data_IF_038709867360
#
_entry.id   IF_038709867360
#
_cell.length_a   1.000
_cell.length_b   1.000
_cell.length_c   1.000
_cell.angle_alpha   90.00
_cell.angle_beta   90.00
_cell.angle_gamma   90.00
#
_symmetry.space_group_name_H-M   'P 1'
#
loop_
_entity.id
_entity.type
_entity.pdbx_description
1 polymer ?
#
# COMPACT_ATOMS: atom_id res chain seq x y z
N UNK A 1 -21.52 -17.30 17.97
CA UNK A 1 -20.94 -16.50 16.99
C UNK A 1 -21.24 -15.39 16.52
N UNK A 2 -20.83 -14.85 16.77
CA UNK A 2 -21.05 -13.10 16.80
C UNK A 2 -21.25 -12.82 14.90
N UNK A 3 -22.70 -13.09 14.86
CA UNK A 3 -23.34 -12.10 13.52
C UNK A 3 -22.96 -11.43 13.35
N UNK A 4 -22.19 -10.25 12.17
CA UNK A 4 -22.15 -8.53 12.04
C UNK A 4 -23.18 -8.48 12.00
N UNK A 5 -23.56 -7.34 12.76
CA UNK A 5 -24.61 -7.03 13.49
C UNK A 5 -25.68 -6.81 12.04
N UNK A 6 -24.88 -6.18 10.86
CA UNK A 6 -26.20 -5.65 9.54
C UNK A 6 -26.55 -6.56 8.67
N UNK A 7 -25.71 -8.07 8.76
CA UNK A 7 -26.83 -9.35 8.45
C UNK A 7 -27.91 -10.01 9.11
N UNK A 8 -27.55 -9.45 10.43
CA UNK A 8 -29.19 -9.83 10.63
C UNK A 8 -29.91 -8.96 11.13
N UNK A 9 -29.99 -7.49 10.48
CA UNK A 9 -31.06 -6.67 10.08
C UNK A 9 -31.88 -6.83 9.04
N UNK A 10 -30.82 -7.51 7.86
CA UNK A 10 -31.65 -8.56 6.62
C UNK A 10 -31.82 -9.81 6.70
N UNK A 11 -32.12 -10.34 7.90
CA UNK A 11 -33.13 -11.48 8.01
C UNK A 11 -32.14 -12.65 6.99
N UNK A 12 -30.75 -12.60 6.51
CA UNK A 12 -29.93 -13.32 6.14
C UNK A 12 -29.09 -14.52 6.94
N UNK A 13 -30.12 -16.37 6.25
CA UNK A 13 -30.00 -17.13 7.45
C UNK A 13 -28.30 -17.52 7.54
N UNK A 14 -27.53 -17.39 6.17
CA UNK A 14 -26.38 -17.56 6.47
C UNK A 14 -25.35 -16.88 6.04
N UNK A 15 -24.48 -16.09 7.29
CA UNK A 15 -23.74 -14.91 7.36
C UNK A 15 -21.99 -15.89 6.86
N UNK A 16 -22.09 -16.94 6.60
CA UNK A 16 -20.61 -17.41 6.11
C UNK A 16 -21.25 -17.39 4.38
N UNK A 17 -22.24 -17.78 3.89
CA UNK A 17 -21.98 -17.71 2.43
C UNK A 17 -21.67 -16.06 1.89
N UNK A 18 -21.86 -14.75 2.78
CA UNK A 18 -21.88 -13.73 2.99
C UNK A 18 -20.51 -13.25 2.65
N UNK A 19 -19.65 -14.03 3.63
CA UNK A 19 -18.20 -13.80 4.19
C UNK A 19 -17.59 -14.31 2.71
N UNK A 20 -17.96 -15.35 2.42
CA UNK A 20 -16.95 -16.33 1.31
C UNK A 20 -17.13 -15.51 0.46
N UNK A 21 -17.98 -14.89 -0.19
CA UNK A 21 -18.48 -13.98 -1.32
C UNK A 21 -17.50 -12.93 -1.26
N UNK A 22 -17.41 -12.16 -0.05
CA UNK A 22 -16.64 -10.68 0.25
C UNK A 22 -15.05 -11.03 0.47
N UNK A 23 -14.88 -12.42 0.59
CA UNK A 23 -13.39 -12.76 1.06
C UNK A 23 -12.49 -13.29 -0.64
N UNK A 24 -13.88 -13.24 -1.60
CA UNK A 24 -13.33 -13.83 -2.86
C UNK A 24 -13.28 -12.37 -4.54
N UNK A 25 -14.44 -11.79 -3.79
CA UNK A 25 -14.00 -10.16 -4.29
C UNK A 25 -12.93 -9.54 -4.26
N UNK A 26 -12.27 -9.30 -3.27
CA UNK A 26 -11.14 -8.51 -3.24
C UNK A 26 -10.29 -8.87 -3.94
N UNK A 27 -9.54 -9.77 -3.79
CA UNK A 27 -8.70 -10.98 -4.53
C UNK A 27 -8.78 -10.71 -5.87
N UNK A 28 -9.92 -10.98 -6.55
CA UNK A 28 -10.54 -10.78 -7.86
C UNK A 28 -10.10 -9.44 -8.49
N UNK A 29 -10.79 -8.56 -7.66
CA UNK A 29 -10.70 -7.03 -8.24
C UNK A 29 -8.85 -6.79 -8.08
N UNK A 30 -8.25 -7.20 -7.14
CA UNK A 30 -6.95 -6.76 -6.81
C UNK A 30 -5.82 -7.48 -7.72
N UNK A 31 -6.49 -8.57 -8.39
CA UNK A 31 -5.43 -9.82 -9.08
C UNK A 31 -5.67 -9.18 -10.84
N UNK A 32 -6.47 -8.45 -10.87
CA UNK A 32 -7.63 -7.99 -12.19
C UNK A 32 -6.42 -6.02 -12.02
N UNK A 33 -6.68 -5.82 -11.19
CA UNK A 33 -6.06 -4.28 -10.95
C UNK A 33 -4.33 -4.54 -11.47
N UNK A 34 -3.84 -5.37 -10.55
CA UNK A 34 -2.30 -5.55 -10.85
C UNK A 34 -1.79 -5.71 -12.44
N UNK A 35 -2.67 -6.90 -12.72
CA UNK A 35 -2.64 -7.71 -14.13
C UNK A 35 -2.42 -6.40 -15.39
N UNK A 36 -3.25 -5.60 -15.45
CA UNK A 36 -4.28 -5.25 -16.38
C UNK A 36 -3.83 -3.54 -16.24
N UNK A 37 -3.74 -2.78 -14.82
CA UNK A 37 -4.33 -1.79 -14.74
C UNK A 37 -2.59 -0.81 -13.76
N UNK A 38 -2.37 -1.80 -13.36
CA UNK A 38 -1.25 -1.33 -12.10
C UNK A 38 -0.02 -0.43 -13.13
N UNK A 39 0.34 -0.91 -13.96
CA UNK A 39 1.66 0.04 -14.13
C UNK A 39 1.57 0.87 -15.64
N UNK A 40 0.19 0.89 -15.76
CA UNK A 40 -0.67 2.02 -17.02
C UNK A 40 -1.17 2.86 -15.85
N UNK A 41 -1.55 2.90 -15.13
CA UNK A 41 -2.39 4.09 -14.55
C UNK A 41 -0.90 4.43 -13.71
N UNK A 42 -0.27 4.19 -12.85
CA UNK A 42 0.87 4.87 -12.30
C UNK A 42 -0.07 4.08 -10.41
N UNK A 43 0.78 5.18 -9.87
CA UNK A 43 0.78 4.66 -7.98
C UNK A 43 -0.56 5.98 -7.70
N UNK A 44 0.06 7.03 -7.85
CA UNK A 44 -0.33 8.42 -7.23
C UNK A 44 -2.21 8.72 -7.62
N UNK A 45 -2.54 8.04 -9.20
CA UNK A 45 -3.98 7.94 -9.07
C UNK A 45 -4.63 7.29 -9.06
N UNK A 46 -4.25 6.00 -8.28
CA UNK A 46 -5.37 5.28 -8.06
C UNK A 46 -5.38 5.28 -6.52
N UNK A 47 -4.57 5.71 -5.82
CA UNK A 47 -4.59 6.18 -4.65
C UNK A 47 -5.33 7.38 -3.92
N UNK A 48 -5.48 8.12 -5.07
CA UNK A 48 -6.44 9.79 -5.09
C UNK A 48 -8.05 8.86 -5.19
N UNK A 49 -8.17 7.75 -6.82
CA UNK A 49 -9.18 7.65 -6.45
C UNK A 49 -10.05 6.65 -5.39
N UNK A 50 -8.87 5.90 -4.96
CA UNK A 50 -9.34 4.87 -3.90
C UNK A 50 -9.97 5.85 -2.28
N UNK A 51 -8.84 6.86 -1.87
CA UNK A 51 -9.33 7.80 -0.87
C UNK A 51 -10.72 8.49 -1.13
N UNK A 52 -10.83 9.16 -2.33
CA UNK A 52 -12.20 9.78 -2.46
C UNK A 52 -13.22 8.70 -2.73
N UNK A 53 -13.10 7.58 -3.27
CA UNK A 53 -13.85 6.50 -3.24
C UNK A 53 -14.60 6.15 -2.11
N UNK A 54 -12.99 5.55 -1.55
CA UNK A 54 -13.64 4.76 0.03
C UNK A 54 -14.27 6.20 1.26
N UNK A 55 -13.91 7.42 1.26
CA UNK A 55 -14.42 8.31 2.24
C UNK A 55 -15.91 8.42 1.82
N UNK A 56 -16.00 8.44 0.29
CA UNK A 56 -17.68 8.34 -0.14
C UNK A 56 -18.74 7.22 0.09
N UNK A 57 -17.99 6.09 0.06
CA UNK A 57 -18.76 4.60 0.32
C UNK A 57 -19.19 5.04 1.66
N UNK A 58 -18.20 5.21 2.40
CA UNK A 58 -18.34 5.19 4.14
C UNK A 58 -18.68 6.32 4.87
N UNK A 59 -18.52 7.37 3.96
CA UNK A 59 -20.14 8.03 4.66
C UNK A 59 -21.35 8.30 4.21
N UNK A 60 -22.04 7.24 3.09
CA UNK A 60 -22.79 6.88 2.93
C UNK A 60 -23.55 5.53 4.08
N UNK A 61 -22.24 4.80 4.18
CA UNK A 61 -22.65 3.78 5.13
C UNK A 61 -22.81 4.24 6.72
N UNK A 62 -21.65 5.30 6.95
CA UNK A 62 -22.10 5.96 8.32
C UNK A 62 -23.50 6.59 8.34
N UNK A 63 -24.18 7.18 7.12
CA UNK A 63 -25.98 8.29 6.94
C UNK A 63 -26.24 6.50 7.22
N UNK A 64 -26.72 5.39 6.46
CA UNK A 64 -27.46 4.28 6.49
C UNK A 64 -27.24 4.08 7.81
N UNK A 65 -26.29 3.58 8.55
CA UNK A 65 -26.28 2.74 10.23
C UNK A 65 -27.01 4.23 11.39
N UNK A 66 -26.81 5.71 11.21
CA UNK A 66 -26.71 6.41 11.85
C UNK A 66 -28.62 6.60 11.80
N UNK A 67 -28.91 6.57 10.60
CA UNK A 67 -30.75 6.86 10.25
C UNK A 67 -31.12 5.89 10.69
N UNK A 68 -30.94 4.94 10.26
CA UNK A 68 -31.57 3.22 10.02
C UNK A 68 -30.79 2.11 10.97
N UNK A 69 -30.94 2.27 12.43
CA UNK A 69 -29.97 1.53 12.84
C UNK A 69 -30.26 -0.07 12.83
N UNK A 70 -29.02 -1.22 12.59
CA UNK A 70 -29.73 -2.30 12.73
C UNK A 70 -30.62 -2.82 14.07
N UNK A 71 -30.67 -2.77 14.83
CA UNK A 71 -31.41 -2.59 15.95
C UNK A 71 -32.79 -2.10 15.92
N UNK A 72 -33.22 -1.14 14.94
CA UNK A 72 -34.59 -0.42 15.06
C UNK A 72 -35.79 -1.24 14.73
N UNK A 73 -37.00 -0.63 15.86
CA UNK A 73 -38.08 -1.06 15.58
C UNK A 73 -38.62 -1.32 14.42
N UNK A 74 -37.96 -0.10 13.66
CA UNK A 74 -38.81 0.04 11.72
C UNK A 74 -37.68 -0.58 10.88
N UNK A 75 -37.21 -1.75 11.08
CA UNK A 75 -35.72 -1.68 10.08
C UNK A 75 -36.39 -1.29 8.66
N UNK A 76 -35.46 -0.24 7.93
CA UNK A 76 -35.65 -0.20 6.61
C UNK A 76 -34.57 -1.31 5.94
N UNK A 77 -35.26 -2.42 5.49
CA UNK A 77 -34.18 -3.57 4.80
C UNK A 77 -33.70 -2.90 3.44
N UNK A 78 -34.18 -1.83 2.50
CA UNK A 78 -33.43 -1.31 1.33
C UNK A 78 -32.33 -0.72 1.76
N UNK A 79 -32.80 0.08 3.03
CA UNK A 79 -31.29 1.03 3.34
C UNK A 79 -30.13 0.04 3.38
N UNK A 80 -30.75 -1.11 4.60
CA UNK A 80 -29.56 -1.81 4.58
C UNK A 80 -29.43 -2.95 3.88
N UNK A 81 -29.78 -3.31 2.66
CA UNK A 81 -29.24 -3.55 1.45
C UNK A 81 -28.08 -2.69 0.96
N UNK A 82 -28.89 -1.69 1.21
CA UNK A 82 -27.31 -0.68 0.16
C UNK A 82 -26.45 -0.23 0.92
N UNK A 83 -26.47 -0.48 2.47
CA UNK A 83 -25.45 -0.28 2.91
C UNK A 83 -24.58 -1.76 2.76
N UNK A 84 -25.18 -2.46 2.76
CA UNK A 84 -24.00 -3.65 2.29
C UNK A 84 -23.82 -3.91 0.70
N UNK A 85 -24.55 -3.24 -0.17
CA UNK A 85 -24.04 -3.05 -1.42
C UNK A 85 -22.48 -2.15 -1.05
N UNK A 86 -22.63 -0.59 -0.77
CA UNK A 86 -22.34 0.51 -0.22
C UNK A 86 -20.39 -0.49 0.24
N UNK A 87 -20.59 -1.36 0.99
CA UNK A 87 -19.46 -2.03 1.69
C UNK A 87 -18.77 -3.21 0.48
N UNK A 88 -19.51 -3.58 -0.50
CA UNK A 88 -18.53 -4.57 -1.24
C UNK A 88 -18.40 -3.61 -2.31
N UNK A 89 -19.31 -2.61 -2.84
CA UNK A 89 -17.87 -1.71 -3.60
C UNK A 89 -16.82 -1.00 -2.93
N UNK A 90 -16.53 -0.43 -1.66
CA UNK A 90 -15.95 -0.11 -0.94
C UNK A 90 -14.80 -1.33 -1.15
N UNK A 91 -14.86 -2.39 -0.69
CA UNK A 91 -13.85 -3.34 -0.99
C UNK A 91 -13.21 -3.69 -2.30
N UNK A 92 -14.31 -3.73 -3.32
CA UNK A 92 -13.48 -3.61 -4.36
C UNK A 92 -12.72 -2.37 -5.13
N UNK A 93 -13.00 -0.95 -4.26
CA UNK A 93 -12.08 0.16 -4.65
C UNK A 93 -11.39 0.44 -4.08
N UNK A 94 -10.71 -0.56 -2.77
CA UNK A 94 -9.30 -0.88 -1.60
C UNK A 94 -8.97 -1.73 -2.44
N UNK A 95 -9.67 -3.12 -3.01
CA UNK A 95 -8.65 -4.27 -4.11
C UNK A 95 -7.94 -3.11 -5.51
N UNK A 96 -8.22 -2.45 -6.18
CA UNK A 96 -7.81 -1.60 -7.23
C UNK A 96 -7.10 -0.31 -6.62
N UNK A 97 -7.02 0.23 -5.23
CA UNK A 97 -6.09 0.74 -4.83
C UNK A 97 -5.25 0.83 -3.81
N UNK A 98 -5.50 1.17 -2.48
CA UNK A 98 -4.79 1.20 -1.55
C UNK A 98 -4.24 -0.36 -1.43
N UNK A 99 -5.04 -1.48 -1.50
CA UNK A 99 -4.52 -3.14 -1.62
C UNK A 99 -3.55 -2.79 -1.92
N UNK A 100 -3.36 -3.07 -3.20
CA UNK A 100 -1.68 -3.12 -3.82
C UNK A 100 -0.85 -2.15 -3.67
N UNK A 101 -1.42 -0.99 -4.17
CA UNK A 101 -0.15 0.41 -4.15
C UNK A 101 0.18 0.47 -3.10
N UNK A 102 -0.27 0.52 -1.21
CA UNK A 102 0.35 0.94 -0.49
C UNK A 102 1.43 0.36 -0.13
N UNK A 103 1.61 -1.58 -0.05
CA UNK A 103 2.73 -2.10 -0.47
C UNK A 103 3.81 -2.13 -1.60
N UNK A 104 3.56 -1.75 -2.20
CA UNK A 104 4.57 -1.47 -3.84
C UNK A 104 4.97 -0.27 -3.80
N UNK A 105 4.41 1.09 -3.06
CA UNK A 105 4.96 2.67 -3.28
C UNK A 105 5.95 2.44 -2.10
N UNK A 106 5.58 2.01 -0.94
CA UNK A 106 6.76 1.90 0.51
C UNK A 106 7.64 1.77 -0.23
N UNK A 107 7.39 0.27 -0.65
CA UNK A 107 8.54 -0.58 -1.78
C UNK A 107 9.56 0.51 -2.15
N UNK A 108 8.88 1.10 -3.12
CA UNK A 108 9.51 1.77 -4.10
C UNK A 108 10.41 3.18 -3.50
N UNK A 109 9.65 4.10 -2.78
CA UNK A 109 10.14 5.38 -1.88
C UNK A 109 11.26 5.10 -1.00
N UNK A 110 12.02 4.19 -0.52
CA UNK A 110 12.72 4.30 0.23
C UNK A 110 14.00 3.75 -0.51
N UNK A 111 15.18 4.24 -1.11
CA UNK A 111 16.39 3.70 -0.96
C UNK A 111 16.94 2.61 -0.64
N UNK A 112 17.85 2.04 -1.41
CA UNK A 112 18.14 0.46 -1.27
C UNK A 112 18.57 0.41 -0.29
N UNK A 113 19.52 0.88 0.62
CA UNK A 113 19.83 0.72 1.50
C UNK A 113 19.10 0.50 3.07
N UNK A 114 17.85 1.81 2.93
CA UNK A 114 17.43 1.74 4.26
C UNK A 114 16.05 1.30 3.95
N UNK A 115 15.44 0.80 2.80
CA UNK A 115 14.63 -0.06 2.48
C UNK A 115 13.77 -1.40 3.35
N UNK A 116 14.80 -1.91 3.74
CA UNK A 116 14.13 -3.00 4.67
C UNK A 116 14.25 -2.54 5.95
N UNK A 117 14.26 -1.08 6.17
CA UNK A 117 14.11 -0.77 7.69
C UNK A 117 12.58 0.26 8.16
N UNK A 118 12.61 1.14 6.67
CA UNK A 118 11.41 1.48 5.96
C UNK A 118 10.29 0.50 5.94
N UNK A 119 10.16 -0.41 4.99
CA UNK A 119 9.42 -1.52 5.10
C UNK A 119 9.04 -1.96 6.10
N UNK A 120 9.60 -2.30 6.72
CA UNK A 120 9.10 -2.97 8.44
C UNK A 120 8.86 -1.73 9.57
N UNK A 121 9.13 -0.74 9.55
CA UNK A 121 8.45 -0.09 10.17
C UNK A 121 6.97 0.53 9.56
N UNK A 122 6.89 0.55 8.46
CA UNK A 122 5.13 0.83 7.65
C UNK A 122 4.86 -0.01 8.10
N UNK A 123 5.29 -2.01 7.89
CA UNK A 123 4.65 -3.01 8.30
C UNK A 123 3.94 -2.90 9.63
N UNK A 124 4.88 -2.84 10.53
CA UNK A 124 4.76 -2.75 12.40
C UNK A 124 3.72 -1.91 12.27
N UNK A 125 3.88 -0.33 11.59
CA UNK A 125 2.71 0.66 12.58
C UNK A 125 1.32 -0.14 11.44
N UNK A 126 1.46 -0.66 10.20
CA UNK A 126 0.26 -0.70 9.70
C UNK A 126 -0.49 -1.93 11.11
N UNK A 127 0.54 -3.34 11.49
CA UNK A 127 -0.43 -4.48 12.28
C UNK A 127 -0.37 -3.41 13.56
N UNK A 128 0.24 -2.51 14.20
CA UNK A 128 -0.01 -1.44 15.29
C UNK A 128 -1.73 -0.77 14.90
N UNK A 129 -2.14 -0.30 14.07
CA UNK A 129 -3.45 0.76 13.82
C UNK A 129 -4.52 -0.44 13.44
N UNK A 130 -4.07 -1.90 12.87
CA UNK A 130 -5.68 -3.01 12.88
C UNK A 130 -4.97 -3.32 14.50
N UNK A 131 -4.52 -3.61 14.64
CA UNK A 131 -4.68 -3.96 16.61
C UNK A 131 -5.65 -2.57 17.02
N UNK A 132 -5.45 -1.17 17.36
CA UNK A 132 -6.14 -0.12 17.93
C UNK A 132 -7.22 -0.43 17.46
N UNK A 133 -7.34 -0.12 16.09
CA UNK A 133 -8.96 -0.13 15.71
C UNK A 133 -9.71 -1.50 15.59
N UNK A 134 -9.08 -2.55 16.05
CA UNK A 134 -9.55 -3.89 16.48
C UNK A 134 -10.47 -4.42 17.70
N UNK A 135 -9.67 -2.69 18.41
CA UNK A 135 -10.48 -3.20 20.13
C UNK A 135 -11.22 -2.19 20.11
N UNK A 136 -11.91 -1.33 19.52
CA UNK A 136 -12.68 -0.14 19.43
C UNK A 136 -13.85 -0.69 19.00
N UNK A 137 -15.19 -0.75 19.79
CA UNK A 137 -16.41 -1.17 19.74
C UNK A 137 -17.35 0.25 19.66
N UNK A 138 -16.93 1.02 19.12
CA UNK A 138 -17.22 2.20 18.62
C UNK A 138 -18.54 1.72 17.06
N UNK A 139 -19.71 1.72 17.49
CA UNK A 139 -20.87 1.96 16.55
C UNK A 139 -20.67 2.76 14.93
N UNK A 140 -21.66 3.05 14.40
CA UNK A 140 -21.93 3.73 13.56
C UNK A 140 -20.92 4.88 13.48
N UNK A 141 -20.54 5.36 14.66
CA UNK A 141 -19.31 6.68 14.71
C UNK A 141 -17.90 6.31 13.95
N UNK A 142 -18.08 5.02 14.26
CA UNK A 142 -16.14 4.34 14.04
C UNK A 142 -16.42 4.62 12.52
N UNK A 143 -17.16 4.70 11.25
CA UNK A 143 -17.15 4.78 10.11
C UNK A 143 -16.80 6.20 10.06
N UNK A 144 -17.14 7.47 10.95
CA UNK A 144 -16.79 8.70 10.52
C UNK A 144 -15.44 8.74 10.73
N UNK A 145 -14.66 8.28 11.45
CA UNK A 145 -13.03 8.31 11.50
C UNK A 145 -12.42 7.60 10.19
N UNK A 146 -12.88 6.63 9.91
CA UNK A 146 -12.42 6.29 8.89
C UNK A 146 -12.83 7.17 7.28
N UNK A 147 -13.79 7.83 7.15
CA UNK A 147 -14.37 8.78 6.48
C UNK A 147 -13.14 10.10 6.45
N UNK A 148 -13.10 10.52 7.87
CA UNK A 148 -11.91 11.74 7.82
C UNK A 148 -10.54 11.35 7.75
N UNK A 149 -10.27 9.98 8.04
CA UNK A 149 -9.15 9.27 7.73
C UNK A 149 -8.54 9.75 5.97
N UNK A 150 -9.37 9.05 5.48
CA UNK A 150 -9.40 8.62 3.91
C UNK A 150 -9.01 9.84 3.02
N UNK A 151 -9.93 11.57 3.57
CA UNK A 151 -10.26 12.95 3.46
C UNK A 151 -8.82 13.43 3.71
N UNK A 152 -8.10 12.66 4.70
CA UNK A 152 -6.96 13.75 5.33
C UNK A 152 -5.73 12.44 4.13
N UNK A 153 -6.06 11.31 3.95
CA UNK A 153 -5.35 10.54 3.26
C UNK A 153 -5.17 11.27 1.34
N UNK A 154 -6.37 11.07 0.98
CA UNK A 154 -6.45 11.98 -0.28
C UNK A 154 -5.76 13.46 0.02
N UNK A 155 -5.92 14.44 0.84
CA UNK A 155 -4.93 15.32 0.54
C UNK A 155 -3.37 14.71 0.89
N UNK A 156 -3.05 14.05 1.20
CA UNK A 156 -1.76 13.97 1.97
C UNK A 156 -1.07 13.08 0.93
N UNK A 157 -1.89 12.42 -0.08
CA UNK A 157 -1.18 11.67 -1.47
C UNK A 157 -0.73 12.85 -2.56
N UNK A 158 -2.02 13.80 -2.74
CA UNK A 158 -2.20 14.89 -3.64
C UNK A 158 -0.98 15.91 -3.39
N UNK A 159 -0.96 16.13 -2.01
CA UNK A 159 0.74 17.17 -1.74
C UNK A 159 1.65 16.89 -1.33
N UNK A 160 2.06 15.46 -0.93
CA UNK A 160 3.02 14.56 -0.81
C UNK A 160 3.78 14.02 -1.19
N UNK A 161 2.86 12.99 -2.03
CA UNK A 161 3.24 12.01 -3.06
C UNK A 161 3.79 12.16 -4.23
N UNK A 162 4.86 11.54 -4.67
CA UNK A 162 5.16 11.69 -5.65
C UNK A 162 4.98 10.75 -6.38
N UNK A 163 4.85 10.80 -8.07
CA UNK A 163 4.29 9.93 -8.73
C UNK A 163 5.83 9.09 -9.04
N UNK A 164 5.80 7.55 -9.05
CA UNK A 164 6.99 6.12 -8.78
C UNK A 164 6.68 5.51 -10.42
N UNK A 165 5.59 5.72 -10.55
CA UNK A 165 5.44 5.08 -12.48
C UNK A 165 6.56 5.52 -13.41
N UNK A 166 7.22 4.40 -13.78
CA UNK A 166 8.79 4.37 -14.91
C UNK A 166 9.75 5.17 -14.57
N UNK A 167 9.80 5.13 -12.94
CA UNK A 167 10.90 5.50 -12.50
C UNK A 167 12.38 3.92 -11.97
N UNK A 168 13.42 4.28 -12.33
CA UNK A 168 14.24 3.60 -11.53
C UNK A 168 14.47 3.32 -10.35
N UNK A 169 14.85 3.13 -9.62
CA UNK A 169 15.21 2.77 -7.98
C UNK A 169 16.28 3.60 -7.60
N UNK A 170 17.12 3.89 -8.57
CA UNK A 170 18.19 5.00 -8.87
C UNK A 170 17.79 6.37 -8.70
N UNK A 171 16.78 6.54 -9.68
CA UNK A 171 16.18 7.75 -10.06
C UNK A 171 15.60 8.24 -8.70
N UNK A 172 14.41 7.49 -8.05
CA UNK A 172 14.21 7.39 -6.85
C UNK A 172 15.16 7.82 -5.90
N UNK A 173 16.24 7.43 -5.58
CA UNK A 173 17.32 8.00 -4.85
C UNK A 173 17.92 9.44 -5.13
N UNK A 174 17.78 9.85 -6.07
CA UNK A 174 18.19 11.12 -6.56
C UNK A 174 16.90 12.28 -6.35
N UNK A 175 15.73 11.65 -6.27
CA UNK A 175 14.71 12.12 -5.96
C UNK A 175 14.84 12.78 -4.68
N UNK A 176 15.12 11.94 -3.71
CA UNK A 176 15.11 11.63 -2.60
C UNK A 176 16.48 12.20 -1.44
N UNK A 177 17.35 12.89 -2.86
CA UNK A 177 18.83 13.39 -2.70
C UNK A 177 19.67 12.24 -1.58
N UNK A 178 19.66 11.21 -2.10
CA UNK A 178 20.70 9.88 -1.41
C UNK A 178 21.63 10.30 -2.48
N UNK A 179 23.16 10.03 -1.91
CA UNK A 179 24.49 9.65 -2.66
C UNK A 179 24.09 8.58 -3.53
N UNK A 180 24.38 8.56 -4.94
CA UNK A 180 24.66 7.63 -5.65
C UNK A 180 25.96 7.26 -5.65
N UNK A 181 25.96 5.84 -5.07
CA UNK A 181 27.09 5.34 -4.65
C UNK A 181 27.14 4.45 -6.10
N UNK A 182 28.15 5.08 -6.90
CA UNK A 182 28.94 4.81 -8.15
C UNK A 182 29.31 3.56 -8.02
N UNK A 183 28.54 2.05 -8.02
CA UNK A 183 29.31 0.73 -7.93
C UNK A 183 29.90 0.66 -9.32
N UNK A 184 30.32 1.60 -10.16
CA UNK A 184 31.57 1.32 -11.24
C UNK A 184 32.78 1.64 -10.58
N UNK A 185 32.86 2.14 -9.62
CA UNK A 185 34.17 2.16 -8.96
C UNK A 185 34.80 1.31 -7.74
N UNK A 186 33.81 0.37 -7.99
CA UNK A 186 34.51 -0.54 -7.68
C UNK A 186 35.34 -2.33 -8.49
N UNK A 187 34.75 -1.96 -9.89
CA UNK A 187 35.19 -2.43 -11.02
C UNK A 187 36.81 -1.66 -11.82
N UNK A 188 36.99 -0.54 -10.64
CA UNK A 188 38.36 0.25 -11.21
C UNK A 188 39.34 0.06 -9.80
N UNK A 189 38.97 -0.72 -8.86
CA UNK A 189 40.03 -0.56 -8.18
C UNK A 189 40.72 -2.06 -9.13
N UNK A 190 42.43 -1.73 -8.77
CA UNK A 190 43.11 -2.67 -9.88
C UNK A 190 43.31 -3.89 -9.59
N UNK A 191 42.83 -5.31 -10.61
CA UNK A 191 43.02 -6.61 -9.78
C UNK A 191 44.44 -6.45 -9.35
N UNK A 192 44.60 -7.91 -8.23
CA UNK A 192 45.35 -8.26 -7.60
C UNK A 192 46.70 -8.67 -8.56
N UNK A 193 46.09 -9.18 -9.42
CA UNK A 193 47.02 -8.96 -10.86
C UNK A 193 47.86 -8.43 -11.82
N UNK A 194 47.40 -7.12 -11.23
CA UNK A 194 48.05 -5.75 -12.37
C UNK A 194 49.01 -4.84 -11.18
N UNK A 195 48.57 -5.59 -9.97
CA UNK A 195 49.85 -5.11 -9.06
C UNK A 195 51.15 -5.84 -8.97
N UNK A 196 50.83 -7.01 -8.99
CA UNK A 196 51.70 -8.35 -9.05
C UNK A 196 52.35 -7.97 -10.45
N UNK A 197 51.98 -7.73 -11.65
CA UNK A 197 52.74 -7.22 -12.71
C UNK A 197 53.45 -5.97 -12.74
N UNK A 198 53.20 -5.23 -12.18
CA UNK A 198 53.98 -3.90 -12.03
C UNK A 198 55.45 -4.21 -11.03
N UNK A 199 54.80 -4.77 -9.92
CA UNK A 199 56.07 -5.29 -9.21
C UNK A 199 57.14 -5.88 -9.99
N UNK A 200 56.35 -6.99 -10.81
CA UNK A 200 57.87 -7.77 -11.73
C UNK A 200 58.31 -6.67 -12.59
N UNK A 201 57.86 -6.27 -13.04
CA UNK A 201 58.35 -5.25 -14.21
C UNK A 201 60.11 -4.54 -13.44
N UNK A 202 59.18 -3.71 -12.41
CA UNK A 202 60.13 -3.03 -11.38
C UNK A 202 61.93 -3.46 -10.90
N UNK A 203 61.57 -4.83 -10.82
CA UNK A 203 63.13 -5.98 -10.85
C UNK A 203 63.22 -6.34 -11.68
N UNK A 204 63.30 -6.35 -12.97
CA UNK A 204 63.91 -6.62 -13.83
C UNK A 204 64.29 -5.53 -14.51
N UNK A 205 64.06 -4.32 -14.61
CA UNK A 205 64.78 -3.12 -15.39
C UNK A 205 65.76 -2.60 -14.11
N UNK A 206 65.71 -2.99 -12.80
CA UNK A 206 66.56 -2.39 -11.80
C UNK A 206 67.91 -3.76 -12.11
N UNK A 207 67.79 -4.75 -12.40
CA UNK A 207 68.98 -5.91 -13.16
C UNK A 207 69.54 -5.54 -14.30
N UNK A 208 68.93 -4.55 -15.00
CA UNK A 208 69.43 -4.44 -16.46
C UNK A 208 70.48 -2.97 -16.49
N UNK A 209 70.55 -2.51 -15.24
CA UNK A 209 70.91 -1.23 -14.71
C UNK A 209 72.48 -1.26 -14.32
N UNK A 210 72.92 -2.21 -13.74
CA UNK A 210 73.59 -2.79 -13.12
C UNK A 210 74.95 -3.55 -14.42
N UNK A 211 75.49 -3.18 -14.75
CA UNK A 211 77.11 -3.27 -15.17
C UNK A 211 77.86 -2.38 -16.00
#
# INVERSE_FOLDING_TARGET
MARPRMYRALGISDPLLIQSIYGVVGPIWNLFFIIFLVDRVGRKKPLLFGSFMLAACLAVETAINAQYPPDSANPNKAAQGAGVAMFFIATSVFSVSYGPIAWTYVAEIFPMRTRAMGVSAATCTNWAFNVLFGLDNAAWKYYLLFVILNVFSFFMVLLFFPETKGKTLEEMDELFGDQVIDHTLDSKRPNMSDRASSHGKDKNELKHVEY
#
